data_IF_908928756905
#
_entry.id   IF_908928756905
#
_cell.length_a   1.000
_cell.length_b   1.000
_cell.length_c   1.000
_cell.angle_alpha   90.00
_cell.angle_beta   90.00
_cell.angle_gamma   90.00
#
_symmetry.space_group_name_H-M   'P 1'
#
loop_
_entity.id
_entity.type
_entity.pdbx_description
1 polymer ?
#
# COMPACT_ATOMS: atom_id res chain seq x y z
N UNK A 1 15.62 -6.34 -13.89
CA UNK A 1 15.66 -6.79 -12.77
C UNK A 1 15.08 -6.23 -12.02
N UNK A 2 13.31 -6.99 -11.99
CA UNK A 2 12.19 -5.90 -11.02
C UNK A 2 12.20 -6.61 -9.22
N UNK A 3 13.09 -5.97 -8.70
CA UNK A 3 12.93 -6.62 -7.45
C UNK A 3 11.99 -6.68 -6.66
N UNK A 4 11.39 -8.14 -6.45
CA UNK A 4 9.87 -8.52 -5.81
C UNK A 4 10.99 -8.75 -4.60
N UNK A 5 10.51 -7.78 -3.94
CA UNK A 5 10.54 -7.63 -2.54
C UNK A 5 10.08 -9.02 -1.72
N UNK A 6 10.24 -10.31 -1.84
CA UNK A 6 9.94 -10.83 -0.71
C UNK A 6 10.25 -10.10 0.68
N UNK A 7 9.55 -10.07 1.79
CA UNK A 7 9.36 -9.60 3.00
C UNK A 7 10.40 -10.88 4.00
N UNK A 8 11.59 -10.82 4.52
CA UNK A 8 12.15 -11.94 5.53
C UNK A 8 10.99 -12.30 6.35
N UNK A 9 10.72 -13.45 6.65
CA UNK A 9 10.51 -14.29 7.80
C UNK A 9 11.38 -13.97 9.00
N UNK A 10 10.84 -13.21 9.77
CA UNK A 10 11.69 -12.65 10.91
C UNK A 10 12.12 -13.73 11.65
N UNK A 11 13.60 -13.74 11.34
CA UNK A 11 14.77 -13.47 11.90
C UNK A 11 16.06 -12.94 11.67
N UNK A 12 15.82 -12.17 10.88
CA UNK A 12 17.17 -11.35 10.17
C UNK A 12 16.79 -9.42 10.81
N UNK A 13 17.28 -9.09 12.03
CA UNK A 13 17.37 -7.60 11.87
C UNK A 13 16.68 -6.82 12.24
N UNK A 14 15.30 -7.05 12.92
CA UNK A 14 14.08 -5.78 12.67
C UNK A 14 14.69 -4.33 13.43
N UNK A 15 15.81 -4.27 12.95
CA UNK A 15 16.11 -2.05 13.51
C UNK A 15 15.91 -1.60 12.59
N UNK A 16 15.04 -1.65 10.96
CA UNK A 16 15.07 -0.65 10.36
C UNK A 16 13.40 -0.89 9.70
N UNK A 17 12.36 -1.45 10.49
CA UNK A 17 11.17 -1.26 9.85
C UNK A 17 9.94 0.37 10.32
N UNK A 18 10.75 1.27 9.81
CA UNK A 18 10.31 2.49 9.45
C UNK A 18 9.17 2.82 10.57
N UNK A 19 9.35 3.38 11.80
CA UNK A 19 8.29 3.42 12.99
C UNK A 19 7.05 4.42 11.86
N UNK A 20 5.80 3.49 12.02
CA UNK A 20 4.58 4.17 11.44
C UNK A 20 4.01 4.88 12.69
N UNK A 21 3.77 6.19 12.53
CA UNK A 21 2.65 6.82 14.05
C UNK A 21 1.36 6.29 13.92
N UNK A 22 0.94 5.81 14.69
CA UNK A 22 -0.95 4.79 15.14
C UNK A 22 -2.08 6.07 14.79
N UNK A 23 -2.28 5.95 13.63
CA UNK A 23 -3.12 7.47 12.81
C UNK A 23 -4.00 6.78 12.73
N UNK A 24 -5.44 7.04 12.80
CA UNK A 24 -7.32 6.87 12.20
C UNK A 24 -6.86 6.13 10.99
N UNK A 25 -6.22 6.82 9.97
CA UNK A 25 -6.58 6.57 8.58
C UNK A 25 -4.90 5.44 8.94
N UNK A 26 -4.55 5.24 9.78
CA UNK A 26 -3.16 3.77 9.41
C UNK A 26 -4.25 2.75 9.83
N UNK A 27 -5.21 2.80 10.74
CA UNK A 27 -6.36 1.69 11.25
C UNK A 27 -7.68 1.37 10.01
N UNK A 28 -7.93 2.75 9.43
CA UNK A 28 -9.03 2.19 8.40
C UNK A 28 -8.26 1.48 6.99
N UNK A 29 -6.65 2.06 6.85
CA UNK A 29 -5.84 1.35 6.06
C UNK A 29 -6.25 -0.26 6.39
N UNK A 30 -5.20 -0.56 7.10
CA UNK A 30 -5.48 -2.26 7.85
C UNK A 30 -6.87 -2.76 8.07
N UNK A 31 -7.95 -1.62 7.92
CA UNK A 31 -9.20 -2.41 8.33
C UNK A 31 -9.62 -2.94 6.72
N UNK A 32 -9.26 -2.28 5.45
CA UNK A 32 -9.65 -2.61 4.15
C UNK A 32 -9.13 -3.86 3.97
N UNK A 33 -7.64 -3.95 4.35
CA UNK A 33 -6.77 -5.08 3.99
C UNK A 33 -7.53 -6.38 4.38
N UNK A 34 -7.40 -6.07 6.15
CA UNK A 34 -8.33 -7.33 6.69
C UNK A 34 -9.92 -7.98 6.05
N UNK A 35 -10.25 -6.63 5.97
CA UNK A 35 -11.26 -7.19 5.06
C UNK A 35 -11.40 -7.85 3.95
N UNK A 36 -10.55 -7.52 2.82
CA UNK A 36 -10.21 -8.05 1.85
C UNK A 36 -9.59 -10.01 2.56
N UNK A 37 -9.13 -9.33 3.45
CA UNK A 37 -8.32 -10.92 3.57
C UNK A 37 -9.48 -11.78 4.42
N UNK A 38 -10.53 -11.37 4.80
CA UNK A 38 -10.74 -12.15 5.53
C UNK A 38 -12.22 -12.70 4.83
N UNK A 39 -12.81 -11.74 3.71
CA UNK A 39 -13.91 -12.03 2.73
C UNK A 39 -13.41 -12.44 1.74
N UNK A 40 -11.91 -12.57 1.07
CA UNK A 40 -11.55 -12.68 -0.31
C UNK A 40 -12.33 -11.78 -1.58
N UNK A 41 -12.73 -10.48 -1.18
CA UNK A 41 -13.14 -9.45 -2.03
C UNK A 41 -12.06 -8.75 -2.68
N UNK A 42 -12.00 -8.21 -3.68
CA UNK A 42 -11.47 -7.38 -4.27
C UNK A 42 -11.35 -5.52 -3.39
N UNK A 43 -10.44 -5.15 -2.34
CA UNK A 43 -10.67 -3.76 -2.12
C UNK A 43 -9.74 -2.79 -2.81
N UNK A 44 -10.48 -1.30 -2.80
CA UNK A 44 -9.76 -0.10 -3.03
C UNK A 44 -9.58 0.70 -2.43
N UNK A 45 -8.07 0.91 -2.28
CA UNK A 45 -7.40 1.65 -1.25
C UNK A 45 -6.64 2.72 -2.05
N UNK A 46 -7.30 4.03 -1.59
CA UNK A 46 -6.54 5.07 -2.24
C UNK A 46 -6.94 6.33 -1.68
N UNK A 47 -5.62 6.73 -1.09
CA UNK A 47 -5.58 8.18 -0.76
C UNK A 47 -4.31 9.37 -1.35
N UNK A 48 -4.44 10.44 -1.07
CA UNK A 48 -3.33 11.79 -1.93
C UNK A 48 -1.82 10.82 -1.92
N UNK A 49 -0.77 11.51 -2.44
CA UNK A 49 0.27 11.56 -2.22
C UNK A 49 1.18 11.31 -1.02
N UNK A 50 1.89 10.66 -0.46
CA UNK A 50 2.65 10.94 1.07
C UNK A 50 1.64 10.50 2.25
N UNK A 51 0.67 9.74 1.92
CA UNK A 51 -0.56 9.37 2.73
C UNK A 51 0.25 8.54 4.25
N UNK A 52 1.21 7.71 3.32
CA UNK A 52 2.00 6.56 4.43
C UNK A 52 0.90 4.95 3.95
N UNK A 53 0.25 5.17 2.53
CA UNK A 53 0.10 4.13 2.07
C UNK A 53 0.51 2.89 1.75
N UNK A 54 1.75 3.16 1.05
CA UNK A 54 3.38 2.18 1.16
C UNK A 54 4.00 1.65 2.24
N UNK A 55 3.77 2.61 2.99
CA UNK A 55 4.31 1.92 4.34
C UNK A 55 3.04 1.52 5.39
N UNK A 56 1.75 1.07 5.42
CA UNK A 56 0.80 0.43 5.89
C UNK A 56 0.73 -0.93 4.98
N UNK A 57 0.82 -0.68 3.64
CA UNK A 57 0.34 -1.45 3.12
C UNK A 57 1.38 -2.72 3.33
N UNK A 58 2.93 -2.56 3.12
CA UNK A 58 4.05 -3.77 4.19
C UNK A 58 3.90 -3.63 5.33
N UNK A 59 3.77 -2.99 6.19
CA UNK A 59 3.70 -3.49 7.75
C UNK A 59 2.44 -4.07 7.93
N UNK A 60 0.93 -4.34 6.89
CA UNK A 60 -0.04 -5.02 7.60
C UNK A 60 0.49 -6.48 6.39
N UNK A 61 1.30 -6.58 5.83
CA UNK A 61 1.61 -7.37 4.45
C UNK A 61 2.90 -8.54 6.04
N UNK A 62 3.62 -7.34 6.51
CA UNK A 62 4.86 -8.52 7.37
C UNK A 62 4.07 -8.56 8.90
N UNK A 63 3.38 -7.97 9.32
CA UNK A 63 1.96 -8.64 10.25
C UNK A 63 1.46 -9.62 10.23
N UNK A 64 1.00 -9.78 9.41
CA UNK A 64 -0.22 -11.13 9.30
C UNK A 64 0.59 -12.12 8.30
N UNK A 65 1.91 -12.05 7.55
CA UNK A 65 2.94 -12.94 7.84
C UNK A 65 3.95 -13.48 8.91
N UNK A 66 4.02 -12.89 9.78
CA UNK A 66 4.49 -13.32 11.27
C UNK A 66 3.63 -13.67 12.09
N UNK A 67 2.37 -13.57 12.23
CA UNK A 67 1.42 -14.29 13.16
C UNK A 67 1.51 -15.70 12.81
N UNK A 68 1.85 -16.17 14.36
CA UNK A 68 2.05 -17.85 14.98
C UNK A 68 0.50 -18.57 14.41
N UNK A 69 0.73 -19.60 14.11
CA UNK A 69 -0.55 -20.53 13.64
C UNK A 69 -1.05 -20.74 15.07
N UNK A 70 -1.70 -19.88 15.88
CA UNK A 70 -2.48 -20.19 16.86
C UNK A 70 -3.98 -20.47 17.02
N UNK A 71 -4.38 -20.33 15.66
CA UNK A 71 -5.74 -21.12 14.99
C UNK A 71 -5.51 -21.64 14.28
N UNK A 72 -5.88 -23.51 14.77
CA UNK A 72 -6.19 -24.53 14.05
C UNK A 72 -6.71 -24.44 12.71
N UNK A 73 -7.22 -23.24 12.18
CA UNK A 73 -8.16 -23.22 10.62
C UNK A 73 -7.24 -22.06 9.83
N UNK A 74 -5.93 -22.11 10.35
CA UNK A 74 -4.97 -21.25 9.67
C UNK A 74 -4.63 -22.01 8.52
N UNK A 75 -5.15 -22.04 7.17
CA UNK A 75 -4.73 -23.35 6.04
C UNK A 75 -3.15 -21.82 5.49
N UNK A 76 -1.93 -21.90 6.05
CA UNK A 76 -1.10 -21.52 5.33
C UNK A 76 -1.18 -19.78 4.38
N UNK A 77 -1.60 -19.45 5.37
CA UNK A 77 -2.09 -18.03 4.46
C UNK A 77 -1.21 -16.92 4.14
N UNK A 78 -0.71 -16.99 2.78
CA UNK A 78 0.54 -15.90 2.61
C UNK A 78 -0.04 -14.60 1.90
N UNK A 79 0.31 -13.58 2.79
CA UNK A 79 0.50 -12.05 2.68
C UNK A 79 1.60 -12.02 1.44
N UNK A 80 1.44 -11.73 0.27
CA UNK A 80 2.29 -10.97 -0.89
C UNK A 80 1.88 -9.33 -1.40
N UNK A 81 2.82 -8.75 -0.95
CA UNK A 81 3.00 -7.41 -1.44
C UNK A 81 3.79 -7.10 -2.66
N UNK A 82 2.97 -6.40 -3.95
CA UNK A 82 3.91 -6.31 -5.09
C UNK A 82 3.93 -5.20 -4.96
N UNK A 83 4.92 -4.61 -5.42
CA UNK A 83 5.59 -2.90 -5.87
C UNK A 83 4.79 -2.88 -7.38
N UNK A 84 3.87 -2.53 -8.09
CA UNK A 84 3.65 -2.12 -9.25
C UNK A 84 4.66 -1.34 -10.08
N UNK A 85 4.94 -1.19 -11.29
CA UNK A 85 5.94 0.05 -11.82
C UNK A 85 5.27 0.58 -13.15
N UNK A 86 5.65 1.68 -13.60
CA UNK A 86 5.69 1.75 -14.93
C UNK A 86 6.17 0.64 -15.74
N UNK A 87 7.01 -0.02 -15.79
CA UNK A 87 7.96 -1.14 -16.26
C UNK A 87 6.80 -2.18 -16.36
N UNK A 88 5.46 -2.47 -15.29
CA UNK A 88 4.87 -3.74 -15.41
C UNK A 88 3.75 -3.20 -15.42
N UNK A 89 3.29 -2.02 -16.54
CA UNK A 89 1.83 -1.11 -16.53
C UNK A 89 1.28 -2.21 -17.81
N UNK A 90 2.02 -2.95 -18.62
CA UNK A 90 1.21 -3.70 -19.53
C UNK A 90 0.81 -4.84 -19.20
N UNK A 91 -0.25 -5.90 -19.87
CA UNK A 91 -0.80 -7.18 -19.43
C UNK A 91 0.51 -8.05 -18.80
N UNK A 92 1.04 -8.59 -20.18
CA UNK A 92 1.90 -9.37 -19.85
C UNK A 92 3.27 -9.22 -19.12
N UNK A 93 3.80 -8.33 -18.99
CA UNK A 93 5.01 -7.85 -17.95
C UNK A 93 4.45 -7.82 -16.35
N UNK A 94 3.49 -6.91 -16.59
CA UNK A 94 2.55 -7.09 -15.36
C UNK A 94 2.11 -8.40 -14.79
N UNK A 95 1.85 -9.52 -15.10
CA UNK A 95 1.19 -10.42 -14.71
C UNK A 95 2.56 -11.55 -14.81
N UNK A 96 3.61 -11.19 -15.61
CA UNK A 96 4.91 -11.82 -15.10
C UNK A 96 5.84 -11.51 -13.58
N UNK A 97 5.29 -10.10 -13.71
CA UNK A 97 5.91 -9.41 -12.33
C UNK A 97 4.71 -10.24 -11.31
N UNK A 98 3.71 -10.16 -11.40
CA UNK A 98 3.08 -10.60 -10.27
C UNK A 98 3.44 -12.49 -10.22
N UNK A 99 3.61 -13.50 -11.29
CA UNK A 99 4.05 -14.68 -10.96
C UNK A 99 5.10 -14.69 -10.73
N UNK A 100 6.11 -14.08 -11.22
CA UNK A 100 7.22 -14.18 -9.59
C UNK A 100 7.52 -13.54 -8.15
N UNK A 101 6.28 -12.74 -8.02
CA UNK A 101 6.42 -12.26 -7.08
C UNK A 101 5.54 -13.94 -6.01
N UNK A 102 4.67 -14.50 -6.98
CA UNK A 102 3.71 -15.66 -6.37
C UNK A 102 5.07 -17.08 -6.46
N UNK A 103 6.51 -17.05 -6.96
CA UNK A 103 7.67 -18.18 -7.20
C UNK A 103 7.39 -18.79 -8.21
N UNK A 104 6.39 -18.27 -9.28
CA UNK A 104 6.06 -18.99 -10.40
C UNK A 104 6.76 -18.47 -11.72
N UNK A 105 7.52 -19.28 -12.21
CA UNK A 105 8.75 -18.96 -13.80
C UNK A 105 7.91 -18.58 -14.59
N UNK A 106 8.53 -17.73 -14.90
CA UNK A 106 7.77 -17.10 -16.35
C UNK A 106 8.62 -17.26 -17.52
N UNK A 107 8.73 -17.56 -18.94
CA UNK A 107 9.21 -17.66 -19.80
C UNK A 107 9.24 -16.70 -21.10
N UNK A 108 10.07 -16.24 -21.45
CA UNK A 108 9.72 -15.07 -22.41
C UNK A 108 8.85 -15.77 -23.88
N UNK A 109 8.49 -16.87 -23.73
CA UNK A 109 7.49 -17.69 -24.87
C UNK A 109 5.75 -17.67 -24.47
N UNK A 110 5.76 -17.58 -23.09
CA UNK A 110 4.81 -17.52 -22.10
C UNK A 110 3.50 -16.44 -22.91
N UNK A 111 2.48 -16.93 -23.34
CA UNK A 111 1.50 -15.98 -23.30
C UNK A 111 0.88 -15.31 -22.38
N UNK A 112 -0.07 -14.69 -22.22
CA UNK A 112 -0.72 -13.91 -21.02
C UNK A 112 -2.00 -15.01 -19.97
N UNK A 113 -2.10 -15.93 -21.19
CA UNK A 113 -3.35 -16.78 -20.81
C UNK A 113 -2.53 -17.76 -19.92
N UNK A 114 -1.53 -17.97 -20.55
CA UNK A 114 -0.48 -19.45 -19.60
C UNK A 114 -0.01 -19.21 -18.41
N UNK A 115 0.28 -17.73 -18.47
CA UNK A 115 0.75 -16.88 -16.71
C UNK A 115 -0.63 -16.80 -16.07
N UNK A 116 -1.87 -16.27 -16.71
CA UNK A 116 -3.04 -16.50 -15.93
C UNK A 116 -3.16 -17.59 -15.42
N UNK A 117 -2.91 -18.44 -15.70
CA UNK A 117 -3.72 -19.69 -15.39
C UNK A 117 -2.71 -20.40 -14.68
N UNK A 118 -1.48 -20.04 -14.75
CA UNK A 118 -0.39 -20.28 -13.25
C UNK A 118 -0.35 -19.66 -12.25
N UNK A 119 -0.87 -18.16 -12.52
CA UNK A 119 -1.14 -17.60 -10.95
C UNK A 119 -2.61 -18.33 -10.74
N UNK A 120 -3.60 -18.60 -11.18
CA UNK A 120 -4.62 -18.97 -10.89
C UNK A 120 -4.51 -20.19 -10.03
N UNK A 121 -3.90 -21.26 -10.35
CA UNK A 121 -3.60 -22.34 -10.11
C UNK A 121 -2.58 -22.24 -8.37
N UNK A 122 -2.01 -21.39 -8.70
CA UNK A 122 -1.24 -21.12 -7.29
C UNK A 122 -1.85 -20.74 -5.66
N UNK A 123 -2.98 -19.57 -6.81
CA UNK A 123 -3.87 -19.24 -5.80
C UNK A 123 -5.25 -20.14 -5.29
N UNK A 124 -5.17 -21.29 -5.81
CA UNK A 124 -6.40 -22.04 -5.80
C UNK A 124 -6.04 -22.43 -4.65
N UNK A 125 -4.68 -23.23 -4.37
CA UNK A 125 -4.19 -24.18 -3.31
C UNK A 125 -3.97 -22.84 -2.26
N UNK A 126 -4.39 -21.55 -2.08
CA UNK A 126 -3.48 -21.28 -1.11
C UNK A 126 -4.96 -19.70 -0.53
N UNK A 127 -5.15 -19.71 0.38
CA UNK A 127 -5.97 -18.70 1.01
C UNK A 127 -5.16 -17.18 1.07
N UNK A 128 -4.59 -16.31 0.43
CA UNK A 128 -3.55 -15.91 0.12
C UNK A 128 -4.51 -14.14 0.05
N UNK A 129 -3.58 -13.06 0.59
CA UNK A 129 -3.99 -11.60 0.10
C UNK A 129 -2.87 -11.25 -0.49
N UNK A 130 -3.48 -10.56 -2.02
CA UNK A 130 -2.43 -9.78 -3.04
C UNK A 130 -2.39 -8.15 -2.55
N UNK A 131 -1.64 -7.95 -2.16
CA UNK A 131 -1.57 -6.55 -2.16
C UNK A 131 -0.86 -6.11 -3.55
N UNK A 132 -1.11 -5.11 -4.32
CA UNK A 132 -0.93 -4.42 -5.54
C UNK A 132 -0.85 -3.32 -5.07
N UNK A 133 0.51 -2.60 -5.02
CA UNK A 133 0.90 -1.23 -4.46
C UNK A 133 1.29 -0.92 -6.22
N UNK A 134 1.09 0.67 -5.59
CA UNK A 134 1.34 1.64 -6.52
C UNK A 134 0.38 1.09 -8.21
N UNK A 135 -0.77 1.11 -8.15
CA UNK A 135 -1.97 0.06 -9.00
C UNK A 135 -2.16 1.64 -10.01
N UNK A 136 -2.17 2.45 -9.84
CA UNK A 136 -2.26 3.39 -10.92
C UNK A 136 -1.38 3.27 -11.90
N UNK A 137 -0.30 2.56 -11.95
CA UNK A 137 0.79 2.23 -12.81
C UNK A 137 -0.08 0.75 -14.08
N UNK A 138 -0.99 0.01 -13.52
CA UNK A 138 -1.70 -1.15 -14.32
C UNK A 138 -2.53 -0.50 -15.14
N UNK A 139 -2.40 -0.42 -16.38
CA UNK A 139 -3.17 -0.69 -17.68
C UNK A 139 -4.95 -1.43 -17.33
N UNK A 140 -5.42 -0.48 -18.48
CA UNK A 140 -6.99 -0.80 -18.36
C UNK A 140 -7.08 -2.35 -18.32
N UNK A 141 -6.31 -2.84 -19.33
CA UNK A 141 -6.33 -4.23 -19.53
C UNK A 141 -5.85 -5.47 -18.63
N UNK A 142 -4.21 -4.93 -17.62
CA UNK A 142 -3.72 -5.42 -16.69
C UNK A 142 -5.23 -5.78 -15.63
N UNK A 143 -5.52 -4.30 -15.14
CA UNK A 143 -6.87 -4.60 -14.40
C UNK A 143 -7.75 -5.45 -14.59
N UNK A 144 -8.35 -5.44 -15.55
CA UNK A 144 -9.63 -6.16 -16.05
C UNK A 144 -8.35 -7.85 -16.13
N UNK A 145 -7.10 -8.03 -16.23
CA UNK A 145 -7.12 -8.97 -16.34
C UNK A 145 -6.98 -10.08 -14.74
N UNK A 146 -6.22 -8.83 -13.64
CA UNK A 146 -6.54 -9.28 -12.21
C UNK A 146 -7.96 -9.56 -11.95
N UNK A 147 -9.08 -8.91 -12.88
CA UNK A 147 -10.50 -8.94 -12.09
C UNK A 147 -10.94 -10.64 -12.82
N UNK A 148 -10.28 -10.51 -14.45
CA UNK A 148 -10.56 -12.29 -14.59
C UNK A 148 -10.37 -13.12 -13.59
N UNK A 149 -9.02 -13.24 -12.98
CA UNK A 149 -8.14 -14.03 -11.83
C UNK A 149 -9.01 -14.06 -11.07
N UNK A 150 -9.66 -12.97 -10.70
CA UNK A 150 -10.57 -13.25 -9.43
C UNK A 150 -12.09 -14.05 -9.75
N UNK A 151 -12.41 -13.64 -10.58
CA UNK A 151 -13.98 -14.06 -10.81
C UNK A 151 -13.59 -15.53 -11.31
N UNK A 152 -12.47 -16.03 -11.84
CA UNK A 152 -12.44 -17.87 -11.95
C UNK A 152 -12.25 -18.41 -10.88
N UNK A 153 -11.74 -17.94 -10.09
CA UNK A 153 -11.33 -18.11 -8.55
C UNK A 153 -12.54 -18.46 -7.70
N UNK A 154 -13.16 -17.38 -7.99
CA UNK A 154 -14.55 -17.17 -7.46
C UNK A 154 -15.61 -18.19 -7.84
N UNK A 155 -15.62 -18.55 -8.88
CA UNK A 155 -16.59 -19.69 -9.73
C UNK A 155 -15.84 -20.96 -8.89
N UNK A 156 -14.84 -21.30 -8.66
CA UNK A 156 -14.22 -22.68 -8.61
C UNK A 156 -14.44 -22.83 -6.89
N UNK A 157 -14.83 -21.59 -6.03
CA UNK A 157 -15.27 -21.58 -4.47
C UNK A 157 -13.89 -21.13 -4.00
N UNK A 158 -12.50 -20.58 -4.70
CA UNK A 158 -11.53 -19.93 -4.16
C UNK A 158 -11.49 -18.25 -4.04
N UNK A 159 -11.58 -18.03 -3.10
CA UNK A 159 -11.21 -16.37 -2.99
C UNK A 159 -10.19 -15.55 -2.61
N UNK A 160 -8.99 -15.55 -3.19
CA UNK A 160 -8.15 -14.24 -2.70
C UNK A 160 -8.21 -13.34 -2.25
N UNK A 161 -7.66 -12.21 -1.72
CA UNK A 161 -8.34 -10.60 -0.89
C UNK A 161 -7.29 -10.95 -1.89
N UNK A 162 -7.62 -9.31 -2.68
CA UNK A 162 -6.96 -8.77 -3.63
C UNK A 162 -6.89 -7.34 -2.98
N UNK A 163 -5.76 -6.34 -2.47
CA UNK A 163 -6.28 -5.29 -3.15
C UNK A 163 -5.46 -3.98 -3.46
N UNK A 164 -5.96 -3.37 -4.41
CA UNK A 164 -5.55 -2.26 -5.44
C UNK A 164 -5.12 -1.00 -4.50
N UNK A 165 -4.07 -0.79 -4.03
CA UNK A 165 -3.53 0.35 -3.16
C UNK A 165 -2.80 1.50 -4.44
N UNK A 166 -3.66 2.86 -4.44
CA UNK A 166 -3.28 3.76 -5.66
C UNK A 166 -3.23 5.01 -5.11
N UNK A 167 -3.45 6.07 -5.54
CA UNK A 167 -3.63 7.29 -5.98
C UNK A 167 -5.05 7.64 -6.21
N UNK A 168 -5.53 8.54 -6.29
CA UNK A 168 -6.96 8.47 -6.06
C UNK A 168 -7.15 8.71 -7.69
N UNK A 169 -6.00 9.51 -8.63
CA UNK A 169 -6.13 8.96 -10.65
C UNK A 169 -6.96 7.14 -10.73
N UNK A 170 -6.46 6.54 -9.64
CA UNK A 170 -6.89 5.05 -9.61
C UNK A 170 -8.36 4.78 -8.96
N UNK A 171 -8.92 5.45 -8.28
CA UNK A 171 -10.38 5.48 -8.16
C UNK A 171 -11.32 6.56 -9.08
N UNK A 172 -10.58 7.50 -9.90
CA UNK A 172 -11.32 7.77 -10.53
C UNK A 172 -11.60 7.07 -11.63
N UNK A 173 -10.38 6.45 -12.38
CA UNK A 173 -10.42 5.49 -13.33
C UNK A 173 -11.32 4.48 -13.12
N UNK A 174 -11.39 3.81 -11.71
CA UNK A 174 -12.47 2.27 -11.60
C UNK A 174 -13.72 2.68 -11.45
N UNK A 175 -13.87 4.28 -10.67
CA UNK A 175 -15.20 4.41 -10.20
C UNK A 175 -15.58 5.90 -10.41
N UNK A 176 -14.83 6.44 -11.23
CA UNK A 176 -15.60 7.43 -12.13
C UNK A 176 -16.46 7.38 -12.81
N UNK A 177 -17.15 8.75 -13.49
CA UNK A 177 -18.31 8.60 -14.31
C UNK A 177 -18.24 8.51 -15.91
N UNK A 178 -16.76 8.69 -16.33
CA UNK A 178 -16.41 8.15 -18.27
C UNK A 178 -15.53 6.96 -17.35
N UNK A 179 -15.79 5.95 -17.42
CA UNK A 179 -15.15 4.61 -17.34
C UNK A 179 -15.88 3.61 -18.25
N UNK A 180 -14.52 2.32 -18.81
CA UNK A 180 -15.11 1.39 -19.48
C UNK A 180 -15.99 0.32 -18.81
N UNK A 181 -16.90 -0.15 -20.01
CA UNK A 181 -17.42 -1.17 -19.17
C UNK A 181 -16.01 -2.41 -18.46
N UNK A 182 -15.46 -2.81 -18.80
CA UNK A 182 -13.97 -3.19 -18.06
C UNK A 182 -13.73 -2.87 -16.57
N UNK A 183 -14.15 -1.43 -16.49
CA UNK A 183 -13.87 -0.84 -15.28
C UNK A 183 -15.21 -0.77 -14.21
N UNK A 184 -16.47 -1.00 -15.20
CA UNK A 184 -17.62 -0.89 -14.50
C UNK A 184 -17.86 -2.55 -13.90
N UNK A 185 -17.17 -3.35 -14.42
CA UNK A 185 -17.24 -4.68 -14.14
C UNK A 185 -16.48 -4.94 -12.91
N UNK A 186 -14.75 -4.20 -12.91
CA UNK A 186 -14.03 -4.33 -11.72
C UNK A 186 -14.84 -3.90 -10.72
N UNK A 187 -15.44 -2.49 -10.78
CA UNK A 187 -15.95 -1.70 -9.64
C UNK A 187 -17.34 -2.15 -9.26
N UNK A 188 -17.88 -3.75 -9.63
CA UNK A 188 -18.87 -4.31 -9.19
C UNK A 188 -18.41 -5.44 -8.12
N UNK A 189 -16.93 -5.76 -8.43
CA UNK A 189 -16.09 -6.60 -7.26
C UNK A 189 -15.62 -6.12 -6.00
N UNK A 190 -15.52 -4.67 -6.12
CA UNK A 190 -15.06 -4.38 -4.74
C UNK A 190 -15.78 -4.36 -3.78
N UNK A 191 -15.70 -5.01 -2.86
CA UNK A 191 -16.26 -5.12 -1.70
C UNK A 191 -15.92 -4.34 -0.56
N UNK A 192 -14.88 -3.04 -0.46
CA UNK A 192 -15.09 -2.03 0.00
C UNK A 192 -14.23 -0.61 -0.92
N UNK A 193 -14.98 -0.29 -0.55
CA UNK A 193 -14.28 1.04 -1.09
C UNK A 193 -13.61 2.21 -0.07
N UNK A 194 -12.31 2.46 -0.21
CA UNK A 194 -11.93 3.79 0.63
C UNK A 194 -11.18 5.06 -0.16
N UNK A 195 -11.85 6.15 -0.19
CA UNK A 195 -11.08 6.79 -0.91
C UNK A 195 -11.41 7.88 -0.21
N UNK A 196 -10.31 8.98 -0.10
CA UNK A 196 -9.81 9.93 0.14
C UNK A 196 -9.68 10.21 1.68
N UNK A 197 -8.45 9.39 2.43
CA UNK A 197 -7.66 9.38 4.11
C UNK A 197 -7.45 10.87 3.26
N UNK A 198 -7.96 11.69 3.49
CA UNK A 198 -6.83 13.40 3.88
C UNK A 198 -5.96 13.17 5.35
N UNK A 199 -5.13 13.91 5.57
CA UNK A 199 -4.04 13.72 6.70
C UNK A 199 -5.02 14.56 7.61
N UNK A 200 -5.26 13.90 8.97
CA UNK A 200 -5.85 15.02 9.34
C UNK A 200 -5.25 15.15 10.77
N UNK A 201 -5.92 16.58 11.52
CA UNK A 201 -5.34 17.20 12.53
C UNK A 201 -4.85 16.19 13.74
N UNK A 202 -5.54 15.17 13.57
CA UNK A 202 -5.26 13.61 14.57
C UNK A 202 -3.96 13.36 14.76
N UNK A 203 -3.73 13.44 13.08
CA UNK A 203 -2.46 12.19 12.58
C UNK A 203 -1.33 13.21 12.95
N UNK A 204 -1.32 14.48 12.75
CA UNK A 204 -0.45 15.40 13.05
C UNK A 204 0.04 15.35 13.93
N UNK A 205 -1.26 15.77 15.00
CA UNK A 205 -0.85 15.03 16.37
C UNK A 205 -0.30 14.36 17.11
N UNK A 206 -0.67 12.76 16.73
CA UNK A 206 0.33 11.54 16.78
C UNK A 206 1.36 11.62 16.44
N UNK A 207 1.31 12.19 15.41
CA UNK A 207 2.93 12.62 15.24
C UNK A 207 4.05 13.08 16.41
N UNK A 208 3.42 14.50 16.51
CA UNK A 208 3.94 15.79 17.08
C UNK A 208 4.37 14.75 18.49
N UNK A 209 3.29 14.10 19.16
CA UNK A 209 3.04 13.24 20.17
C UNK A 209 4.31 12.33 20.54
N UNK A 210 4.53 11.42 19.57
CA UNK A 210 5.66 10.50 19.29
C UNK A 210 6.91 10.70 19.49
N UNK A 211 7.20 12.48 18.65
CA UNK A 211 8.24 12.91 18.32
C UNK A 211 8.91 14.35 19.85
N UNK A 212 7.48 13.64 20.73
CA UNK A 212 7.62 14.73 21.72
C UNK A 212 7.85 15.84 21.48
N UNK A 213 7.21 16.47 20.49
CA UNK A 213 6.63 17.98 20.16
C UNK A 213 5.77 18.82 20.65
N UNK A 214 5.76 19.44 21.68
CA UNK A 214 4.74 19.82 22.56
C UNK A 214 4.09 21.34 22.34
N UNK A 215 4.82 21.96 21.55
CA UNK A 215 4.22 23.13 21.38
C UNK A 215 3.24 23.20 19.82
N UNK A 216 2.43 24.13 20.99
CA UNK A 216 1.31 24.69 19.45
C UNK A 216 1.73 25.15 18.06
N UNK A 217 3.04 25.95 18.40
CA UNK A 217 3.45 26.95 17.21
C UNK A 217 4.13 25.84 16.52
N UNK A 218 4.71 24.47 17.08
CA UNK A 218 5.42 23.88 16.24
C UNK A 218 4.81 23.08 15.42
N UNK A 219 3.25 22.10 16.03
CA UNK A 219 2.51 21.77 15.53
C UNK A 219 1.95 22.34 14.64
N UNK A 220 1.40 23.42 14.54
CA UNK A 220 0.19 24.63 14.25
C UNK A 220 1.55 23.95 12.61
N UNK A 221 3.01 24.96 12.21
CA UNK A 221 4.06 24.91 11.44
C UNK A 221 3.95 23.35 10.54
N UNK A 222 4.07 21.98 11.43
CA UNK A 222 4.06 20.81 11.05
C UNK A 222 2.75 20.30 10.46
N UNK A 223 1.28 20.90 10.86
CA UNK A 223 0.41 21.02 10.39
C UNK A 223 -0.01 21.32 8.64
N UNK A 224 1.00 22.31 8.74
CA UNK A 224 1.06 23.35 7.31
C UNK A 224 1.49 22.66 6.52
N UNK A 225 2.76 21.93 7.26
CA UNK A 225 3.76 21.02 5.83
C UNK A 225 2.96 20.26 5.55
N UNK A 226 2.27 19.29 6.64
CA UNK A 226 1.39 17.95 6.21
C UNK A 226 0.72 18.26 5.42
N UNK A 227 -0.38 19.76 5.35
CA UNK A 227 -1.33 19.96 4.14
C UNK A 227 -0.93 20.31 2.66
N UNK A 228 0.52 20.16 2.42
CA UNK A 228 0.91 20.52 1.49
C UNK A 228 1.49 19.28 0.25
N UNK A 229 2.11 19.26 -0.78
CA UNK A 229 2.03 18.03 -1.92
C UNK A 229 2.90 17.19 -1.11
N UNK A 230 2.99 15.93 -0.62
CA UNK A 230 3.67 15.28 0.20
C UNK A 230 3.40 14.57 1.62
N UNK A 231 2.32 15.64 1.98
CA UNK A 231 1.47 15.35 3.29
C UNK A 231 2.99 14.59 4.01
N UNK A 232 2.44 13.39 5.00
CA UNK A 232 3.49 12.88 6.11
C UNK A 232 4.73 12.70 5.66
N UNK A 233 5.36 12.70 4.19
CA UNK A 233 6.68 12.58 3.85
C UNK A 233 7.43 13.58 3.63
N UNK A 234 7.01 14.87 3.91
CA UNK A 234 7.49 16.17 3.65
C UNK A 234 7.24 16.05 5.26
N UNK A 235 6.12 15.93 6.27
CA UNK A 235 6.80 15.85 7.79
C UNK A 235 7.80 15.40 8.46
N UNK A 236 7.90 13.81 7.68
CA UNK A 236 9.00 13.35 7.93
C UNK A 236 10.51 13.47 7.65
N UNK A 237 10.34 14.33 6.32
CA UNK A 237 11.74 15.02 5.82
C UNK A 237 12.13 16.24 6.79
N UNK A 238 11.46 17.15 7.24
CA UNK A 238 11.06 18.03 7.86
C UNK A 238 11.81 17.63 9.27
N UNK A 239 11.47 16.58 10.14
CA UNK A 239 11.41 16.36 11.05
C UNK A 239 12.92 15.53 11.41
N UNK A 240 13.38 14.83 10.23
CA UNK A 240 14.44 13.82 10.37
C UNK A 240 16.01 14.96 10.02
N UNK A 241 15.38 16.28 8.99
CA UNK A 241 16.76 17.40 9.15
C UNK A 241 16.56 18.07 10.52
N UNK A 242 15.17 18.31 11.51
CA UNK A 242 15.17 19.19 12.97
C UNK A 242 15.93 18.63 13.93
N UNK A 243 15.57 16.91 13.90
CA UNK A 243 17.08 16.18 14.70
C UNK A 243 18.00 16.10 14.55
N UNK A 244 18.29 16.34 12.97
CA UNK A 244 20.24 16.53 12.64
C UNK A 244 20.70 18.02 13.04
N UNK A 245 19.74 18.83 13.01
CA UNK A 245 19.73 20.09 13.38
C UNK A 245 20.13 20.40 14.82
N UNK A 246 19.21 19.65 15.63
CA UNK A 246 19.13 19.61 16.90
C UNK A 246 20.05 19.03 17.93
N UNK A 247 20.88 18.20 17.10
CA UNK A 247 21.92 17.36 17.60
C UNK A 247 22.12 16.84 18.87
N UNK A 248 20.76 16.07 19.34
CA UNK A 248 20.52 15.56 20.74
C UNK A 248 19.89 16.06 21.57
N UNK A 249 19.28 17.45 20.97
CA UNK A 249 18.37 18.38 21.64
C UNK A 249 17.20 18.29 21.57
N UNK A 250 16.13 18.83 22.38
CA UNK A 250 14.74 18.87 21.80
C UNK A 250 14.74 19.70 20.91
N UNK A 251 13.37 19.20 19.90
CA UNK A 251 13.55 20.24 18.51
C UNK A 251 12.46 21.13 18.94
N UNK A 252 12.71 22.58 17.89
CA UNK A 252 12.42 23.75 18.38
C UNK A 252 11.57 24.14 17.26
N UNK A 253 10.79 25.60 17.43
CA UNK A 253 10.22 25.81 16.35
C UNK A 253 11.70 26.69 15.34
N UNK A 254 12.94 26.86 15.80
CA UNK A 254 13.69 27.32 15.29
C UNK A 254 14.40 26.59 13.97
N UNK A 255 14.56 24.84 14.91
CA UNK A 255 15.16 24.33 14.10
C UNK A 255 14.55 23.85 13.03
N UNK A 256 12.95 23.65 13.49
CA UNK A 256 11.92 23.25 12.59
C UNK A 256 11.93 24.37 11.14
N UNK A 257 11.83 25.53 11.49
CA UNK A 257 11.85 26.91 10.24
C UNK A 257 13.25 26.61 9.22
N UNK A 258 14.25 26.27 10.07
CA UNK A 258 15.75 25.93 9.60
C UNK A 258 15.47 25.22 8.99
N UNK A 259 15.50 23.87 9.33
CA UNK A 259 14.74 22.67 8.51
C UNK A 259 14.47 23.00 6.95
N UNK A 260 12.73 23.41 7.31
CA UNK A 260 11.98 24.06 6.24
C UNK A 260 12.73 24.71 4.84
N UNK A 261 13.52 25.48 5.17
CA UNK A 261 14.61 26.25 4.55
C UNK A 261 15.71 25.95 4.05
N UNK A 262 16.41 24.32 4.58
CA UNK A 262 17.00 23.77 3.82
C UNK A 262 16.98 22.64 3.31
N UNK A 263 15.63 21.97 3.23
CA UNK A 263 15.30 20.89 2.34
C UNK A 263 14.36 21.26 1.20
N UNK A 264 14.21 22.94 0.53
CA UNK A 264 13.83 23.49 -0.21
C UNK A 264 12.46 24.03 0.30
N UNK A 265 12.11 25.47 0.62
CA UNK A 265 10.81 26.25 0.74
C UNK A 265 10.27 26.09 0.66
N UNK A 266 9.02 25.13 1.35
CA UNK A 266 7.80 25.18 0.98
C UNK A 266 6.79 26.52 0.86
N UNK A 267 6.75 27.10 0.23
CA UNK A 267 5.97 28.38 -0.15
C UNK A 267 4.71 27.58 -0.75
#
# INVERSE_FOLDING_TARGET
MTKVIRLPRANENSNNTGTLWPTSVLEDMEGVMLASYRTGMIGLLTAPSGTGKTTAARMVAAKLNTAPDEDECSYGQEVIYIMMTRATDKTRPGLAHIADALGIYTSRGDCPQDIMRSIEFKLEGQTSLLILDEAQFMSADLLSAIRNIWDRLETRGCNPGIVLVGTESLHERICGRRRSEDMDALSGRLGQKMVNLAISEEDVRAVCKHLNIMGEKEFALLYRVGRERGGLHNIKRVVEMAEQIADGKHITLSTLKTSIAVTGGLV
#
